data_IF_537232191277
#
_entry.id   IF_537232191277
#
_cell.length_a   1.000
_cell.length_b   1.000
_cell.length_c   1.000
_cell.angle_alpha   90.00
_cell.angle_beta   90.00
_cell.angle_gamma   90.00
#
_symmetry.space_group_name_H-M   'P 1'
#
loop_
_entity.id
_entity.type
_entity.pdbx_description
1 polymer ?
#
# COMPACT_ATOMS: atom_id res chain seq x y z
N UNK A 1 21.98 -12.02 0.26
CA UNK A 1 21.40 -10.64 -0.56
C UNK A 1 22.53 -10.10 -1.12
N UNK A 2 22.55 -10.38 -2.20
CA UNK A 2 23.48 -9.28 -3.29
C UNK A 2 23.49 -8.16 -3.10
N UNK A 3 24.44 -7.05 -3.29
CA UNK A 3 24.03 -5.65 -2.56
C UNK A 3 23.88 -4.91 -4.56
N UNK A 4 22.65 -4.96 -4.70
CA UNK A 4 22.98 -4.77 -6.30
C UNK A 4 22.17 -3.40 -6.81
N UNK A 5 22.43 -2.38 -6.11
CA UNK A 5 21.46 -1.22 -5.99
C UNK A 5 21.18 -0.32 -7.53
N UNK A 6 22.24 -0.30 -8.46
CA UNK A 6 22.31 -0.17 -10.23
C UNK A 6 20.95 -1.19 -10.58
N UNK A 7 20.28 -2.46 -10.16
CA UNK A 7 19.34 -2.50 -10.50
C UNK A 7 17.55 -1.74 -10.57
N UNK A 8 18.07 -1.26 -9.76
CA UNK A 8 16.43 0.15 -9.75
C UNK A 8 16.64 0.45 -10.84
N UNK A 9 15.41 0.79 -11.69
CA UNK A 9 14.92 1.40 -12.51
C UNK A 9 14.67 2.57 -12.16
N UNK A 10 15.49 3.93 -11.96
CA UNK A 10 15.35 5.12 -11.56
C UNK A 10 15.18 6.43 -12.83
N UNK A 11 15.23 6.34 -13.99
CA UNK A 11 14.90 7.04 -14.86
C UNK A 11 13.46 7.28 -15.55
N UNK A 12 13.13 5.72 -15.73
CA UNK A 12 11.73 5.67 -16.09
C UNK A 12 11.17 4.91 -15.71
N UNK A 13 10.86 4.18 -14.24
CA UNK A 13 9.97 3.40 -13.81
C UNK A 13 8.30 3.66 -14.45
N UNK A 14 7.80 2.35 -14.16
CA UNK A 14 6.39 2.22 -14.62
C UNK A 14 5.12 2.73 -13.15
N UNK A 15 4.53 3.59 -13.92
CA UNK A 15 3.78 3.94 -13.00
C UNK A 15 2.39 2.51 -12.87
N UNK A 16 1.95 2.25 -11.79
CA UNK A 16 1.00 0.95 -11.73
C UNK A 16 0.58 1.39 -10.17
N UNK A 17 -0.57 0.44 -10.30
CA UNK A 17 -1.69 0.41 -8.68
C UNK A 17 -1.23 -1.02 -8.86
N UNK A 18 -1.10 -1.99 -9.38
CA UNK A 18 -0.95 -3.52 -9.43
C UNK A 18 0.14 -3.73 -9.66
N UNK A 19 0.50 -4.83 -9.23
CA UNK A 19 2.16 -5.98 -10.24
C UNK A 19 1.86 -7.66 -9.54
N UNK A 20 2.25 -8.24 -10.43
CA UNK A 20 2.36 -9.72 -10.07
C UNK A 20 3.59 -10.30 -9.53
N UNK A 21 3.41 -10.22 -7.90
CA UNK A 21 4.74 -10.95 -7.55
C UNK A 21 5.29 -12.36 -8.03
N UNK A 22 6.36 -12.26 -8.59
CA UNK A 22 6.32 -14.08 -9.19
C UNK A 22 6.40 -14.78 -8.19
N UNK A 23 6.12 -16.55 -8.64
CA UNK A 23 5.68 -17.16 -7.90
C UNK A 23 7.19 -17.86 -7.25
N UNK A 24 7.08 -18.52 -5.16
CA UNK A 24 8.08 -18.78 -5.15
C UNK A 24 8.07 -19.95 -5.04
N UNK A 25 8.00 -20.78 -6.33
CA UNK A 25 7.55 -22.04 -6.43
C UNK A 25 9.17 -22.65 -6.63
N UNK A 26 10.07 -21.99 -7.00
CA UNK A 26 11.55 -22.12 -7.17
C UNK A 26 12.39 -21.46 -6.16
N UNK A 27 12.60 -20.06 -6.26
CA UNK A 27 13.00 -19.33 -5.46
C UNK A 27 12.74 -17.96 -4.60
N UNK A 28 13.17 -17.92 -3.32
CA UNK A 28 12.77 -16.37 -3.34
C UNK A 28 12.58 -15.09 -3.90
N UNK A 29 11.00 -14.52 -4.10
CA UNK A 29 11.31 -13.47 -5.03
C UNK A 29 11.14 -12.37 -4.15
N UNK A 30 11.36 -11.04 -4.84
CA UNK A 30 11.18 -9.73 -3.98
C UNK A 30 10.88 -8.73 -5.20
N UNK A 31 10.22 -7.55 -4.53
CA UNK A 31 9.57 -6.54 -5.47
C UNK A 31 10.04 -5.30 -4.30
N UNK A 32 10.56 -4.02 -5.11
CA UNK A 32 10.77 -2.93 -4.48
C UNK A 32 9.73 -1.60 -5.25
N UNK A 33 8.63 -1.34 -4.45
CA UNK A 33 7.82 -0.11 -4.78
C UNK A 33 8.34 1.36 -4.55
N UNK A 34 7.92 2.16 -5.20
CA UNK A 34 8.51 3.26 -4.91
C UNK A 34 7.18 4.48 -5.09
N UNK A 35 6.52 4.92 -3.68
CA UNK A 35 5.56 5.89 -3.74
C UNK A 35 5.88 7.40 -3.34
N UNK A 36 5.45 8.44 -3.49
CA UNK A 36 5.26 9.46 -3.03
C UNK A 36 4.07 10.18 -2.44
N UNK A 37 3.85 10.40 -0.79
CA UNK A 37 2.90 10.78 -0.51
C UNK A 37 2.19 12.20 -0.90
N UNK A 38 1.31 12.25 -1.25
CA UNK A 38 0.64 13.61 -1.75
C UNK A 38 -0.62 13.82 -1.40
N UNK A 39 -1.30 12.10 -0.92
CA UNK A 39 -2.88 12.25 -0.69
C UNK A 39 -2.73 11.65 1.20
N UNK A 40 -3.22 12.38 2.10
CA UNK A 40 -3.16 12.09 3.02
C UNK A 40 -4.43 11.15 3.52
N UNK A 41 -4.51 9.95 4.02
CA UNK A 41 -5.00 8.87 4.32
C UNK A 41 -5.05 7.59 4.99
N UNK A 42 -5.55 6.45 5.14
CA UNK A 42 -5.58 5.48 4.78
C UNK A 42 -5.95 4.51 4.04
N UNK A 43 -5.01 3.62 3.28
CA UNK A 43 -4.34 3.23 1.61
C UNK A 43 -4.34 2.01 2.34
N UNK A 44 -5.19 0.79 1.37
CA UNK A 44 -5.05 -0.62 1.93
C UNK A 44 -3.81 -1.40 0.80
N UNK A 45 -2.59 -1.72 1.12
CA UNK A 45 -1.63 -2.61 0.21
C UNK A 45 -1.98 -4.19 0.29
N UNK A 46 -2.61 -4.65 -0.57
CA UNK A 46 -2.40 -6.21 -0.11
C UNK A 46 -2.81 -7.02 -1.21
N UNK A 47 -2.31 -8.50 -1.10
CA UNK A 47 -2.81 -9.26 -2.80
C UNK A 47 -3.80 -8.89 -3.71
N UNK A 48 -4.10 -9.12 -4.48
CA UNK A 48 -5.21 -8.92 -5.16
C UNK A 48 -6.20 -10.40 -5.55
N UNK A 49 -5.45 -11.58 -4.81
CA UNK A 49 -6.08 -12.47 -5.15
C UNK A 49 -6.92 -12.82 -3.94
N UNK A 50 -8.18 -13.42 -3.75
CA UNK A 50 -9.35 -12.92 -2.43
C UNK A 50 -8.76 -13.81 -1.53
N UNK A 51 -8.77 -15.47 -2.03
CA UNK A 51 -8.49 -15.84 -0.94
C UNK A 51 -7.50 -16.06 0.17
N UNK A 52 -6.33 -14.82 -0.62
CA UNK A 52 -5.07 -14.46 0.07
C UNK A 52 -5.55 -13.28 1.29
N UNK A 53 -6.55 -12.61 0.63
CA UNK A 53 -6.90 -11.04 0.93
C UNK A 53 -7.76 -11.71 2.27
N UNK A 54 -8.91 -12.47 1.71
CA UNK A 54 -10.01 -12.83 2.93
C UNK A 54 -8.84 -13.48 4.27
N UNK A 55 -8.01 -14.23 3.75
CA UNK A 55 -6.72 -14.81 4.74
C UNK A 55 -5.64 -13.51 5.44
N UNK A 56 -6.08 -12.20 5.16
CA UNK A 56 -5.31 -11.61 6.27
C UNK A 56 -4.20 -10.95 5.70
N UNK A 57 -3.75 -11.10 3.87
CA UNK A 57 -2.61 -10.82 3.10
C UNK A 57 -2.64 -9.19 2.92
N UNK A 58 -2.74 -8.41 3.68
CA UNK A 58 -3.05 -6.92 3.85
C UNK A 58 -1.89 -6.23 4.56
N UNK A 59 -1.97 -4.93 4.41
CA UNK A 59 -1.21 -3.72 5.04
C UNK A 59 -2.00 -2.71 4.97
N UNK A 60 -2.45 -1.49 6.26
CA UNK A 60 -3.05 -0.27 5.99
C UNK A 60 -1.77 0.80 6.58
N UNK A 61 -1.54 1.15 5.21
CA UNK A 61 -0.48 2.13 5.56
C UNK A 61 -1.88 3.45 5.69
N UNK A 62 -1.09 4.10 6.89
CA UNK A 62 -1.47 5.64 7.17
C UNK A 62 -0.74 6.66 6.93
N UNK A 63 -0.75 7.21 5.55
CA UNK A 63 -0.32 8.18 5.59
C UNK A 63 -0.60 10.46 6.00
N UNK A 64 0.56 10.82 6.17
CA UNK A 64 0.27 11.99 6.96
C UNK A 64 -1.10 12.17 7.84
N UNK A 65 -0.76 11.50 8.46
CA UNK A 65 -2.25 11.53 10.00
C UNK A 65 -2.23 12.72 10.53
N UNK A 66 -1.57 13.67 10.47
CA UNK A 66 -1.47 14.82 10.83
C UNK A 66 -1.87 15.93 10.13
N UNK A 67 -2.32 15.90 8.76
CA UNK A 67 -2.82 15.79 7.68
C UNK A 67 -4.71 15.71 7.50
N UNK A 68 -4.73 14.64 8.01
CA UNK A 68 -6.28 13.84 7.71
C UNK A 68 -7.34 14.95 7.95
N UNK A 69 -8.47 14.81 6.45
CA UNK A 69 -9.03 15.69 7.00
C UNK A 69 -9.86 14.91 8.03
N UNK A 70 -11.42 15.92 8.51
CA UNK A 70 -12.56 15.50 9.38
C UNK A 70 -13.25 15.15 8.63
N UNK A 71 -13.54 13.40 9.37
CA UNK A 71 -14.13 12.82 8.75
C UNK A 71 -16.24 13.56 9.06
N UNK A 72 -16.70 13.16 8.15
CA UNK A 72 -17.97 14.09 7.75
C UNK A 72 -18.82 12.69 8.50
N UNK A 73 -19.77 13.86 9.61
CA UNK A 73 -20.47 13.04 10.86
C UNK A 73 -21.29 11.69 10.53
N UNK A 74 -22.07 11.48 8.79
CA UNK A 74 -22.50 10.51 8.57
C UNK A 74 -21.24 9.32 7.98
N UNK A 75 -20.31 9.63 8.44
CA UNK A 75 -19.27 8.43 8.16
C UNK A 75 -18.52 8.00 9.38
N UNK A 76 -18.85 8.95 10.69
CA UNK A 76 -18.14 8.81 11.73
C UNK A 76 -18.68 7.51 12.56
N UNK A 77 -18.09 6.86 13.63
CA UNK A 77 -18.37 5.71 14.43
C UNK A 77 -20.16 6.77 15.09
N UNK A 78 -21.26 5.59 14.91
CA UNK A 78 -22.26 6.09 15.24
C UNK A 78 -22.84 7.68 14.82
N UNK A 79 -22.41 7.88 13.45
CA UNK A 79 -22.94 9.06 12.77
C UNK A 79 -22.65 10.39 13.70
N UNK A 80 -21.66 10.01 14.68
CA UNK A 80 -20.97 11.56 15.16
C UNK A 80 -19.42 11.11 14.79
N UNK A 81 -19.20 12.09 14.25
CA UNK A 81 -17.34 12.23 13.99
C UNK A 81 -16.66 12.53 15.39
N UNK A 82 -15.76 11.32 15.75
CA UNK A 82 -14.62 11.41 16.63
C UNK A 82 -13.87 12.41 16.19
N UNK A 83 -13.05 13.08 16.63
CA UNK A 83 -12.08 14.00 16.56
C UNK A 83 -10.51 13.25 16.44
N UNK A 84 -9.90 13.61 15.15
CA UNK A 84 -8.45 13.35 15.46
C UNK A 84 -8.16 14.69 16.11
#
# INVERSE_FOLDING_TARGET
MQYIPQNFNLGNPPYRDGFYTLPISTESTWMAVRYHVKNPGTFLLHCHINPHLTGGMAIAILDGIDAWPTIPAEYGPSGSGPKV
#
